data_IF_737140571754
#
_entry.id   IF_737140571754
#
_cell.length_a   1.000
_cell.length_b   1.000
_cell.length_c   1.000
_cell.angle_alpha   90.00
_cell.angle_beta   90.00
_cell.angle_gamma   90.00
#
_symmetry.space_group_name_H-M   'P 1'
#
loop_
_entity.id
_entity.type
_entity.pdbx_description
1 polymer ?
#
# COMPACT_ATOMS: atom_id res chain seq x y z
N UNK A 1 19.90 12.38 7.39
CA UNK A 1 19.66 12.18 6.09
C UNK A 1 18.54 11.06 6.93
N UNK A 2 17.29 11.46 6.89
CA UNK A 2 15.87 10.37 7.26
C UNK A 2 15.83 9.01 6.24
N UNK A 3 16.27 7.91 6.62
CA UNK A 3 16.00 6.73 5.60
C UNK A 3 14.88 6.62 5.23
N UNK A 4 14.10 6.86 4.74
CA UNK A 4 12.44 6.29 4.34
C UNK A 4 12.91 4.98 3.77
N UNK A 5 12.17 4.14 4.74
CA UNK A 5 12.02 2.63 4.41
C UNK A 5 11.35 2.52 2.70
N UNK A 6 11.76 1.65 2.14
CA UNK A 6 11.96 1.43 0.51
C UNK A 6 11.68 -0.22 0.65
N UNK A 7 10.81 -0.52 -0.58
CA UNK A 7 9.83 -1.56 -0.94
C UNK A 7 9.41 -1.35 -1.98
N UNK A 8 8.34 -2.48 -2.39
CA UNK A 8 7.31 -2.83 -3.46
C UNK A 8 6.22 -1.59 -3.34
N UNK A 9 5.80 -1.38 -2.49
CA UNK A 9 5.08 0.12 -1.97
C UNK A 9 5.81 1.60 -2.60
N UNK A 10 6.65 1.51 -1.69
CA UNK A 10 7.59 2.59 -1.45
C UNK A 10 7.48 3.43 -3.01
N UNK A 11 8.19 2.60 -3.98
CA UNK A 11 8.58 2.39 -5.33
C UNK A 11 7.37 2.60 -6.31
N UNK A 12 6.71 1.54 -5.99
CA UNK A 12 4.91 2.28 -6.82
C UNK A 12 4.56 3.45 -6.14
N UNK A 13 4.35 4.05 -4.74
CA UNK A 13 4.04 5.37 -4.50
C UNK A 13 5.20 6.28 -5.24
N UNK A 14 6.26 6.30 -5.33
CA UNK A 14 6.95 7.12 -6.03
C UNK A 14 7.04 7.16 -7.49
N UNK A 15 6.52 5.86 -8.41
CA UNK A 15 6.40 6.12 -9.95
C UNK A 15 4.75 6.24 -9.88
N UNK A 16 4.07 6.84 -9.06
CA UNK A 16 2.47 6.89 -9.00
C UNK A 16 2.18 8.21 -9.63
N UNK A 17 1.24 8.52 -10.50
CA UNK A 17 0.96 10.03 -10.54
C UNK A 17 0.09 11.33 -9.95
N UNK A 18 0.47 10.48 -8.53
CA UNK A 18 -0.36 10.86 -7.11
C UNK A 18 0.43 12.73 -6.87
N UNK A 19 0.09 13.24 -7.01
CA UNK A 19 0.36 15.01 -6.26
C UNK A 19 1.01 15.05 -5.44
N UNK A 20 0.69 14.00 -4.67
CA UNK A 20 1.22 14.39 -3.20
C UNK A 20 2.44 13.45 -2.75
N UNK A 21 2.14 12.65 -3.75
CA UNK A 21 3.89 12.13 -3.66
C UNK A 21 5.45 12.65 -3.35
N UNK A 22 6.16 12.04 -2.22
CA UNK A 22 7.90 12.72 -1.77
C UNK A 22 8.14 11.28 -0.92
N UNK A 23 9.34 11.32 -0.92
CA UNK A 23 10.34 10.28 -0.54
C UNK A 23 9.91 9.87 0.89
N UNK A 24 9.28 11.23 1.74
CA UNK A 24 8.99 10.69 2.86
C UNK A 24 7.57 9.97 3.45
N UNK A 25 6.84 10.80 2.31
CA UNK A 25 5.03 10.10 2.56
C UNK A 25 5.71 8.71 2.31
N UNK A 26 5.94 8.77 0.67
CA UNK A 26 6.05 7.15 0.42
C UNK A 26 6.92 6.18 1.04
N UNK A 27 7.69 6.56 1.80
CA UNK A 27 8.55 5.80 2.88
C UNK A 27 8.09 5.11 4.50
N UNK A 28 6.96 6.32 4.67
CA UNK A 28 6.10 6.19 5.95
C UNK A 28 4.72 5.21 5.43
N UNK A 29 4.38 5.00 4.20
CA UNK A 29 3.43 4.01 3.67
C UNK A 29 4.08 2.67 3.93
N UNK A 30 4.97 2.63 3.16
CA UNK A 30 5.92 1.60 2.85
C UNK A 30 5.98 0.72 4.59
N UNK A 31 6.85 1.38 5.54
CA UNK A 31 6.84 1.32 7.11
C UNK A 31 5.13 0.65 7.48
N UNK A 32 4.38 1.37 7.47
CA UNK A 32 2.95 0.82 7.71
C UNK A 32 2.84 -0.63 6.88
N UNK A 33 3.15 -0.82 5.28
CA UNK A 33 2.79 -2.10 4.89
C UNK A 33 3.91 -3.15 5.68
N UNK A 34 4.93 -2.46 5.93
CA UNK A 34 5.76 -3.66 6.27
C UNK A 34 5.41 -4.65 7.86
N UNK A 35 4.72 -3.23 8.72
CA UNK A 35 3.70 -3.69 10.15
C UNK A 35 2.88 -4.49 9.39
N UNK A 36 1.95 -4.90 8.35
CA UNK A 36 0.90 -5.04 8.71
C UNK A 36 0.35 -6.27 6.99
N UNK A 37 1.59 -6.06 5.98
CA UNK A 37 1.36 -6.82 5.11
C UNK A 37 2.45 -7.69 4.88
N UNK A 38 2.39 -9.01 4.48
CA UNK A 38 3.29 -10.08 4.09
C UNK A 38 3.60 -9.39 3.04
N UNK A 39 4.70 -9.98 2.26
CA UNK A 39 5.58 -9.78 1.32
C UNK A 39 4.44 -9.88 -0.37
N UNK A 40 4.18 -10.79 -0.01
CA UNK A 40 3.09 -11.36 -1.41
C UNK A 40 2.04 -10.31 -1.18
N UNK A 41 1.56 -9.94 -0.21
CA UNK A 41 0.43 -8.99 0.13
C UNK A 41 1.15 -7.23 -0.40
N UNK A 42 2.18 -7.47 -0.09
CA UNK A 42 2.75 -5.72 -0.92
C UNK A 42 2.83 -5.68 -2.09
N UNK A 43 2.86 -6.91 -2.97
CA UNK A 43 3.28 -7.04 -4.07
C UNK A 43 2.03 -6.53 -4.84
N UNK A 44 0.95 -7.53 -4.49
CA UNK A 44 -0.20 -7.25 -5.21
C UNK A 44 -0.58 -5.69 -5.06
N UNK A 45 -0.67 -5.07 -3.78
CA UNK A 45 -0.88 -4.10 -3.19
C UNK A 45 -0.44 -2.89 -3.91
N UNK A 46 1.11 -3.42 -4.29
CA UNK A 46 1.93 -2.00 -5.24
C UNK A 46 1.46 -2.21 -6.59
N UNK A 47 0.90 -3.47 -6.85
CA UNK A 47 -0.25 -3.61 -8.56
C UNK A 47 -1.18 -2.89 -8.48
N UNK A 48 -1.83 -2.41 -7.33
CA UNK A 48 -2.84 -1.51 -7.59
C UNK A 48 -2.42 0.16 -8.16
N UNK A 49 -1.50 0.50 -8.10
CA UNK A 49 -1.44 1.64 -8.10
C UNK A 49 -1.26 2.13 -10.01
N UNK A 50 -0.17 0.70 -10.41
CA UNK A 50 -0.67 0.42 -12.12
C UNK A 50 -1.92 0.48 -12.65
N UNK A 51 -2.35 -0.33 -12.06
CA UNK A 51 -3.83 -0.97 -12.24
C UNK A 51 -4.92 -1.04 -11.31
N UNK A 52 -5.58 0.26 -11.17
CA UNK A 52 -6.88 0.74 -10.26
C UNK A 52 -7.97 -0.34 -10.11
N UNK A 53 -8.22 -1.13 -11.42
CA UNK A 53 -8.90 -1.93 -11.70
C UNK A 53 -9.12 -3.23 -10.93
N UNK A 54 -7.93 -3.84 -10.77
CA UNK A 54 -7.49 -4.68 -9.95
C UNK A 54 -8.02 -4.94 -8.57
N UNK A 55 -7.75 -3.34 -7.85
CA UNK A 55 -8.02 -3.22 -6.39
C UNK A 55 -9.83 -3.83 -6.22
N UNK A 56 -10.51 -3.13 -7.33
CA UNK A 56 -12.06 -2.90 -7.42
C UNK A 56 -12.34 -4.78 -7.65
N UNK A 57 -11.36 -5.49 -8.38
CA UNK A 57 -11.78 -7.00 -8.56
C UNK A 57 -11.31 -7.65 -7.44
N UNK A 58 -10.08 -7.52 -7.07
CA UNK A 58 -9.96 -7.87 -5.70
C UNK A 58 -10.80 -7.91 -4.43
N UNK A 59 -11.43 -6.32 -4.42
CA UNK A 59 -12.45 -6.10 -3.15
C UNK A 59 -13.67 -7.00 -3.41
N UNK A 60 -14.12 -6.93 -4.52
CA UNK A 60 -15.74 -8.08 -5.48
C UNK A 60 -15.49 -8.98 -5.09
N UNK A 61 -14.36 -9.70 -5.19
CA UNK A 61 -13.60 -11.58 -5.51
C UNK A 61 -14.71 -12.29 -4.15
N UNK A 62 -15.25 -13.12 -4.64
CA UNK A 62 -15.90 -14.18 -3.64
C UNK A 62 -14.80 -15.08 -3.59
N UNK A 63 -13.35 -15.16 -3.65
CA UNK A 63 -12.50 -16.30 -3.20
C UNK A 63 -11.93 -15.85 -1.82
N UNK A 64 -11.59 -16.60 -1.20
CA UNK A 64 -11.22 -16.19 0.48
C UNK A 64 -9.78 -15.99 0.64
N UNK A 65 -8.84 -15.92 -0.23
CA UNK A 65 -7.73 -15.30 -0.17
C UNK A 65 -7.67 -14.00 -0.56
N UNK A 66 -8.70 -13.52 -1.36
CA UNK A 66 -8.64 -11.84 -1.58
C UNK A 66 -9.98 -11.48 -0.70
N UNK A 67 -10.18 -11.91 0.17
CA UNK A 67 -10.92 -11.62 1.20
C UNK A 67 -9.97 -11.43 2.81
N UNK A 68 -9.17 -12.27 2.92
CA UNK A 68 -8.32 -12.13 3.91
C UNK A 68 -7.11 -11.03 3.60
N UNK A 69 -6.80 -10.89 1.71
CA UNK A 69 -6.02 -9.87 1.77
C UNK A 69 -6.90 -8.73 1.75
N UNK A 70 -7.87 -8.43 1.62
CA UNK A 70 -8.42 -7.17 1.68
C UNK A 70 -9.00 -6.65 3.33
N UNK A 71 -8.94 -7.64 3.99
CA UNK A 71 -8.71 -7.67 5.35
C UNK A 71 -7.48 -6.84 5.93
N UNK A 72 -6.27 -7.30 5.45
CA UNK A 72 -5.00 -7.37 5.94
C UNK A 72 -4.70 -5.27 4.92
N UNK A 73 -5.58 -5.19 4.14
CA UNK A 73 -5.17 -4.32 3.54
C UNK A 73 -5.85 -2.95 3.86
N UNK A 74 -7.21 -3.21 4.51
CA UNK A 74 -7.81 -2.07 5.42
C UNK A 74 -6.74 -1.80 6.64
N UNK A 75 -6.66 -2.92 7.15
CA UNK A 75 -5.84 -2.33 8.37
C UNK A 75 -4.17 -1.63 7.92
N UNK A 76 -3.80 -2.50 6.96
CA UNK A 76 -2.68 -1.50 6.33
C UNK A 76 -3.21 -0.05 5.96
N UNK A 77 -4.21 0.39 5.17
CA UNK A 77 -4.60 1.93 4.96
C UNK A 77 -5.20 2.54 6.51
N UNK A 78 -5.79 2.02 7.14
CA UNK A 78 -5.67 2.99 8.79
C UNK A 78 -4.65 3.01 9.15
N UNK A 79 -3.61 1.82 9.15
CA UNK A 79 -2.14 2.33 10.21
C UNK A 79 -1.38 3.49 9.60
N UNK A 80 -1.57 3.26 8.30
CA UNK A 80 -0.67 4.31 6.81
C UNK A 80 -1.63 5.89 7.65
N UNK A 81 -3.23 5.83 7.42
CA UNK A 81 -3.58 7.06 7.69
C UNK A 81 -3.52 7.69 9.30
N UNK A 82 -3.38 6.97 10.48
CA UNK A 82 -2.67 6.85 11.46
C UNK A 82 -1.55 7.82 11.53
N UNK A 83 -0.51 7.33 11.14
CA UNK A 83 0.91 7.22 11.50
C UNK A 83 1.60 8.41 10.18
N UNK A 84 1.15 8.18 8.92
CA UNK A 84 1.40 8.96 7.53
C UNK A 84 0.51 10.40 7.97
N UNK A 85 1.33 11.26 7.68
CA UNK A 85 0.49 12.82 7.11
C UNK A 85 0.06 12.97 6.07
N UNK A 86 -0.77 12.00 5.71
CA UNK A 86 -1.19 11.70 4.35
C UNK A 86 -2.64 12.93 4.40
N UNK A 87 -2.44 14.39 4.24
CA UNK A 87 -3.40 15.37 4.13
C UNK A 87 -3.01 16.31 2.54
#
# INVERSE_FOLDING_TARGET
MTRAASGPISRACLSSDRKSRNSQLCGCIQAAADRTLSKSDQNLAASFYGNPQKAQDVRQSNRTGDEIFWQKYKNYSETAEAICQIR
#
